data_IF_474401541086
#
_entry.id   IF_474401541086
#
_cell.length_a   1.000
_cell.length_b   1.000
_cell.length_c   1.000
_cell.angle_alpha   90.00
_cell.angle_beta   90.00
_cell.angle_gamma   90.00
#
_symmetry.space_group_name_H-M   'P 1'
#
loop_
_entity.id
_entity.type
_entity.pdbx_description
1 polymer ?
#
# COMPACT_ATOMS: atom_id res chain seq x y z
N UNK A 1 14.57 -13.19 -13.01
CA UNK A 1 14.10 -11.76 -11.88
C UNK A 1 14.14 -10.43 -12.47
N UNK A 2 12.69 -10.13 -12.80
CA UNK A 2 12.66 -8.59 -13.38
C UNK A 2 13.51 -7.68 -12.11
N UNK A 3 13.54 -6.42 -13.33
CA UNK A 3 14.05 -5.15 -12.47
C UNK A 3 13.28 -3.85 -12.76
N UNK A 4 12.94 -3.26 -11.69
CA UNK A 4 12.49 -2.07 -11.68
C UNK A 4 13.83 -0.68 -12.14
N UNK A 5 13.86 0.10 -13.18
CA UNK A 5 14.70 1.70 -12.95
C UNK A 5 13.78 2.49 -12.52
N UNK A 6 13.68 3.07 -11.91
CA UNK A 6 13.12 4.75 -11.56
C UNK A 6 13.71 5.74 -11.55
N UNK A 7 13.57 6.96 -11.80
CA UNK A 7 14.64 8.48 -12.16
C UNK A 7 15.79 7.81 -12.53
N UNK A 8 16.43 8.54 -11.86
CA UNK A 8 18.20 8.53 -12.00
C UNK A 8 18.75 7.96 -10.93
N UNK A 9 17.79 6.85 -10.20
CA UNK A 9 18.63 5.87 -8.97
C UNK A 9 19.49 4.94 -9.57
N UNK A 10 20.65 5.13 -8.51
CA UNK A 10 21.72 4.52 -8.94
C UNK A 10 21.49 2.45 -8.70
N UNK A 11 20.34 2.46 -7.89
CA UNK A 11 19.98 1.38 -7.42
C UNK A 11 18.36 0.97 -7.95
N UNK A 12 18.66 -0.03 -8.41
CA UNK A 12 17.87 -0.73 -9.81
C UNK A 12 17.17 -1.80 -8.39
N UNK A 13 15.79 -1.95 -8.56
CA UNK A 13 14.96 -2.82 -7.40
C UNK A 13 14.59 -3.96 -8.71
N UNK A 14 15.22 -5.22 -7.88
CA UNK A 14 14.54 -6.67 -8.47
C UNK A 14 13.15 -7.04 -7.79
N UNK A 15 12.68 -7.89 -8.80
CA UNK A 15 11.40 -8.33 -7.90
C UNK A 15 11.06 -9.37 -9.38
N UNK A 16 10.60 -10.68 -8.40
CA UNK A 16 10.07 -11.80 -9.36
C UNK A 16 9.53 -11.18 -10.87
N UNK A 17 9.76 -11.97 -11.83
CA UNK A 17 9.69 -11.78 -13.24
C UNK A 17 7.60 -11.68 -13.31
N UNK A 18 6.65 -12.76 -12.46
CA UNK A 18 5.47 -12.72 -12.26
C UNK A 18 4.94 -11.70 -11.36
N UNK A 19 5.85 -11.14 -10.59
CA UNK A 19 5.02 -10.27 -9.49
C UNK A 19 5.08 -9.18 -10.26
N UNK A 20 6.69 -8.53 -10.79
CA UNK A 20 6.63 -7.58 -12.13
C UNK A 20 5.56 -7.12 -13.04
N UNK A 21 5.39 -8.28 -13.73
CA UNK A 21 3.92 -8.24 -14.75
C UNK A 21 2.96 -7.78 -14.27
N UNK A 22 2.64 -7.91 -13.12
CA UNK A 22 1.40 -7.73 -12.75
C UNK A 22 1.27 -5.98 -11.97
N UNK A 23 2.62 -6.20 -11.32
CA UNK A 23 2.91 -4.19 -11.18
C UNK A 23 3.00 -3.43 -12.15
N UNK A 24 3.57 -4.15 -13.31
CA UNK A 24 3.61 -3.36 -14.19
C UNK A 24 2.40 -2.75 -15.26
N UNK A 25 1.25 -3.98 -15.00
CA UNK A 25 -0.01 -3.89 -15.63
C UNK A 25 -0.94 -2.54 -14.83
N UNK A 26 -1.02 -2.16 -13.31
CA UNK A 26 -1.37 -1.69 -12.14
C UNK A 26 -0.53 -0.43 -12.35
N UNK A 27 0.81 0.13 -12.65
CA UNK A 27 1.85 1.03 -12.51
C UNK A 27 1.18 2.17 -14.01
N UNK A 28 1.57 0.79 -15.10
CA UNK A 28 1.06 1.95 -16.72
C UNK A 28 -0.23 2.29 -16.31
N UNK A 29 -1.18 1.74 -15.98
CA UNK A 29 -2.72 2.07 -15.76
C UNK A 29 -2.95 3.15 -14.81
N UNK A 30 -2.09 3.34 -13.71
CA UNK A 30 -2.60 4.46 -13.29
C UNK A 30 -1.61 5.86 -13.85
N UNK A 31 -0.26 5.17 -14.25
CA UNK A 31 0.55 6.79 -14.31
C UNK A 31 -0.36 7.34 -15.66
N UNK A 32 -0.99 6.66 -16.35
CA UNK A 32 -1.72 7.01 -17.70
C UNK A 32 -3.00 8.05 -17.20
N UNK A 33 -3.34 7.73 -16.38
CA UNK A 33 -4.04 8.74 -15.20
C UNK A 33 -3.73 9.80 -14.91
N UNK A 34 -2.54 9.89 -14.50
CA UNK A 34 -1.52 11.05 -13.69
C UNK A 34 -1.88 10.32 -12.32
N UNK A 35 -2.45 9.33 -12.13
CA UNK A 35 -2.34 9.09 -10.37
C UNK A 35 -0.92 8.53 -10.27
N UNK A 36 -0.52 9.83 -9.16
CA UNK A 36 0.53 8.76 -8.71
C UNK A 36 0.30 8.54 -6.66
N UNK A 37 1.42 7.32 -6.46
CA UNK A 37 1.25 6.36 -5.57
C UNK A 37 2.27 5.80 -5.16
N UNK A 38 2.66 4.87 -3.80
CA UNK A 38 3.50 4.32 -3.79
C UNK A 38 3.66 2.87 -3.66
N UNK A 39 5.27 2.76 -3.75
CA UNK A 39 5.65 0.95 -3.73
C UNK A 39 6.33 1.09 -2.50
N UNK A 40 5.80 -0.17 -1.63
CA UNK A 40 6.86 -0.55 -0.45
C UNK A 40 6.80 -1.73 -0.26
N UNK A 41 8.75 -2.21 -0.37
CA UNK A 41 9.10 -3.69 0.31
C UNK A 41 9.70 -3.56 1.30
N UNK A 42 9.62 -5.28 1.80
CA UNK A 42 10.79 -5.41 2.79
C UNK A 42 12.11 -5.65 2.03
N UNK A 43 13.43 -4.89 2.73
CA UNK A 43 14.65 -5.68 2.13
C UNK A 43 14.42 -7.36 2.29
N UNK A 44 15.25 -7.94 1.06
CA UNK A 44 15.92 -9.18 1.33
C UNK A 44 16.44 -9.81 2.34
N UNK A 45 16.74 -10.69 2.79
CA UNK A 45 17.19 -10.65 4.14
C UNK A 45 19.03 -11.34 3.85
N UNK A 46 19.65 -10.40 2.28
CA UNK A 46 20.84 -10.56 1.71
C UNK A 46 21.37 -9.15 1.66
N UNK A 47 20.27 -8.31 2.15
CA UNK A 47 20.27 -6.70 2.28
C UNK A 47 20.59 -5.99 4.33
N UNK A 48 20.94 -5.33 4.39
CA UNK A 48 20.59 -4.76 5.32
C UNK A 48 18.87 -4.50 6.36
N UNK A 49 18.63 -4.88 6.94
CA UNK A 49 17.15 -5.04 7.40
C UNK A 49 16.86 -3.99 7.37
N UNK A 50 15.45 -3.53 6.36
CA UNK A 50 14.89 -2.51 6.58
C UNK A 50 13.36 -3.10 5.77
N UNK A 51 12.83 -1.38 4.77
CA UNK A 51 11.68 -1.39 4.20
C UNK A 51 12.63 -0.46 3.10
N UNK A 52 12.21 -0.28 1.95
CA UNK A 52 12.32 0.91 1.37
C UNK A 52 10.49 1.18 0.49
N UNK A 53 10.55 2.06 0.33
CA UNK A 53 9.47 2.59 -0.90
C UNK A 53 10.08 4.20 -1.72
N UNK A 54 8.95 3.92 -2.57
CA UNK A 54 9.41 5.10 -3.53
C UNK A 54 8.10 5.07 -4.25
N UNK A 55 8.05 6.66 -4.31
CA UNK A 55 7.15 7.27 -5.27
C UNK A 55 6.57 7.60 -6.48
N UNK A 56 6.07 6.32 -7.16
CA UNK A 56 5.77 6.81 -8.64
C UNK A 56 4.76 7.61 -8.92
N UNK A 57 5.54 8.61 -10.33
CA UNK A 57 4.98 9.85 -10.57
C UNK A 57 5.04 9.73 -12.03
N UNK A 58 4.24 9.82 -12.90
CA UNK A 58 4.03 10.05 -14.45
C UNK A 58 5.19 10.95 -15.00
N UNK A 59 5.82 12.05 -14.46
CA UNK A 59 6.43 12.54 -14.75
C UNK A 59 8.50 12.37 -14.96
N UNK A 60 8.60 11.30 -13.62
CA UNK A 60 9.62 10.53 -14.02
C UNK A 60 9.94 9.10 -14.79
N UNK A 61 10.95 9.08 -15.63
CA UNK A 61 11.86 7.81 -16.19
C UNK A 61 11.28 6.92 -15.56
N UNK A 62 10.23 5.72 -16.11
CA UNK A 62 10.10 4.36 -15.83
C UNK A 62 10.62 3.19 -16.28
N UNK A 63 11.33 2.33 -15.94
CA UNK A 63 11.56 1.07 -17.14
C UNK A 63 11.53 -0.05 -16.09
N UNK A 64 11.16 -0.95 -17.30
CA UNK A 64 10.68 -2.44 -16.84
C UNK A 64 11.47 -3.54 -17.22
N UNK A 65 12.39 -3.96 -16.82
CA UNK A 65 13.30 -5.25 -17.39
C UNK A 65 13.01 -6.65 -16.98
N UNK A 66 12.89 -7.76 -17.79
CA UNK A 66 12.09 -9.07 -17.42
C UNK A 66 13.33 -9.72 -17.37
N UNK A 67 13.81 -10.61 -17.13
CA UNK A 67 14.87 -11.70 -17.18
C UNK A 67 14.60 -12.74 -18.13
N UNK A 68 13.47 -13.04 -17.94
CA UNK A 68 12.51 -14.04 -18.82
C UNK A 68 12.22 -13.09 -20.27
N UNK A 69 12.65 -13.52 -21.46
CA UNK A 69 11.74 -13.38 -22.54
C UNK A 69 10.31 -13.33 -23.00
N UNK A 70 9.69 -14.97 -22.36
CA UNK A 70 8.73 -14.91 -22.50
C UNK A 70 7.40 -13.79 -21.47
N UNK A 71 6.18 -13.46 -22.16
CA UNK A 71 5.64 -12.99 -20.78
C UNK A 71 5.08 -13.61 -19.45
N UNK A 72 5.15 -13.67 -18.34
CA UNK A 72 4.76 -14.20 -17.67
C UNK A 72 3.12 -14.76 -17.48
N UNK A 73 2.38 -15.39 -17.05
CA UNK A 73 0.91 -15.61 -16.75
C UNK A 73 0.36 -14.36 -15.92
N UNK A 74 -0.84 -13.73 -16.67
CA UNK A 74 -1.44 -12.77 -15.92
C UNK A 74 -2.99 -13.50 -14.76
N UNK A 75 -2.53 -13.16 -13.59
CA UNK A 75 -3.91 -13.86 -12.92
C UNK A 75 -4.54 -12.11 -12.96
N UNK A 76 -5.82 -12.40 -12.85
CA UNK A 76 -6.82 -10.84 -13.04
C UNK A 76 -7.32 -10.62 -11.86
N UNK A 77 -7.14 -12.03 -10.73
CA UNK A 77 -8.00 -11.66 -9.58
C UNK A 77 -6.71 -10.78 -8.43
N UNK A 78 -5.23 -11.02 -8.84
CA UNK A 78 -4.09 -10.47 -8.58
C UNK A 78 -3.73 -8.85 -8.99
N UNK A 79 -4.12 -8.57 -10.04
CA UNK A 79 -3.99 -7.38 -10.97
C UNK A 79 -5.47 -5.96 -10.13
N UNK A 80 -6.63 -6.87 -9.94
CA UNK A 80 -7.54 -6.63 -9.34
C UNK A 80 -6.90 -6.04 -7.69
N UNK A 81 -6.54 -6.56 -7.00
CA UNK A 81 -5.79 -6.79 -5.73
C UNK A 81 -4.79 -5.88 -5.53
N UNK A 82 -4.09 -5.99 -6.72
CA UNK A 82 -2.50 -4.70 -6.70
C UNK A 82 -3.31 -3.02 -7.48
N UNK A 83 -4.44 -3.27 -7.56
CA UNK A 83 -5.13 -1.88 -7.75
C UNK A 83 -5.99 -1.51 -6.76
N UNK A 84 -6.70 -2.57 -6.53
CA UNK A 84 -6.92 -1.68 -4.79
C UNK A 84 -6.31 -1.63 -3.71
N UNK A 85 -5.16 -1.64 -3.79
CA UNK A 85 -4.16 -1.27 -2.87
C UNK A 85 -3.25 -0.05 -3.77
N UNK A 86 -3.41 -0.04 -4.73
CA UNK A 86 -2.67 1.09 -5.30
C UNK A 86 -3.56 2.53 -5.09
N UNK A 87 -4.41 1.81 -4.43
CA UNK A 87 -5.84 3.56 -4.46
C UNK A 87 -6.12 3.64 -3.01
N UNK A 88 -5.09 2.81 -2.17
CA UNK A 88 -5.44 3.04 -0.62
C UNK A 88 -4.34 3.90 -0.16
N UNK A 89 -4.60 4.88 0.87
CA UNK A 89 -3.28 6.14 1.56
C UNK A 89 -2.22 4.89 1.84
N UNK A 90 -2.13 3.49 2.00
CA UNK A 90 -0.70 2.77 2.09
C UNK A 90 0.06 2.54 1.20
N UNK A 91 -0.48 2.73 -0.60
CA UNK A 91 0.32 2.39 -1.33
C UNK A 91 0.24 0.63 -1.59
N UNK A 92 1.03 0.41 -2.82
CA UNK A 92 1.33 -0.83 -2.73
C UNK A 92 1.73 -1.80 -1.72
N UNK A 93 2.33 -2.98 -1.08
CA UNK A 93 3.42 -3.46 -0.28
C UNK A 93 3.22 -4.88 -1.27
N UNK A 94 4.85 -4.98 -1.30
CA UNK A 94 5.38 -6.05 -1.94
C UNK A 94 5.68 -7.48 -1.05
N UNK A 95 5.79 -8.35 -1.05
CA UNK A 95 5.36 -8.95 0.38
C UNK A 95 6.94 -9.82 0.34
N UNK A 96 7.86 -10.53 1.03
CA UNK A 96 9.10 -11.55 0.13
C UNK A 96 8.97 -12.45 -0.76
N UNK A 97 7.66 -13.16 -1.19
CA UNK A 97 6.93 -13.90 -1.80
C UNK A 97 6.91 -13.35 -3.28
N UNK A 98 6.95 -12.51 -3.44
CA UNK A 98 7.12 -11.32 -4.82
C UNK A 98 8.66 -11.24 -4.90
N UNK A 99 9.57 -11.74 -4.66
CA UNK A 99 10.99 -11.68 -4.48
C UNK A 99 11.58 -13.25 -5.05
N UNK A 100 10.73 -14.13 -4.44
CA UNK A 100 11.56 -15.58 -4.59
C UNK A 100 10.08 -15.97 -4.52
N UNK A 101 9.98 -17.34 -5.23
CA UNK A 101 9.14 -18.03 -5.31
C UNK A 101 9.42 -19.15 -7.12
N UNK A 102 10.76 -19.74 -6.36
CA UNK A 102 10.88 -21.13 -6.76
C UNK A 102 9.80 -21.58 -7.29
N UNK A 103 9.34 -22.11 -8.57
CA UNK A 103 8.02 -22.95 -8.58
C UNK A 103 8.17 -24.16 -7.77
N UNK A 104 7.09 -24.24 -6.78
CA UNK A 104 6.51 -25.24 -5.81
C UNK A 104 5.76 -26.18 -6.89
N UNK A 105 6.44 -27.26 -7.99
CA UNK A 105 5.78 -27.94 -8.06
C UNK A 105 4.48 -28.66 -7.77
N UNK A 106 3.60 -28.08 -8.66
CA UNK A 106 1.99 -29.06 -8.25
C UNK A 106 2.19 -30.41 -9.27
N UNK A 107 3.34 -31.33 -9.05
CA UNK A 107 3.09 -32.94 -9.18
C UNK A 107 1.59 -33.28 -8.91
N UNK A 108 0.83 -33.24 -9.76
CA UNK A 108 0.15 -34.36 -9.67
C UNK A 108 0.14 -35.36 -9.50
N UNK A 109 0.39 -35.79 -8.12
CA UNK A 109 0.35 -37.40 -7.72
C UNK A 109 0.20 -37.13 -6.09
N UNK A 110 -1.37 -37.97 -6.20
CA UNK A 110 -1.88 -38.15 -4.51
C UNK A 110 -3.29 -37.61 -4.21
N UNK A 111 -4.09 -37.43 -5.15
CA UNK A 111 -5.83 -37.71 -4.34
C UNK A 111 -5.27 -38.34 -2.81
N UNK A 112 -5.23 -38.12 -1.63
CA UNK A 112 -6.30 -38.64 -0.40
C UNK A 112 -6.85 -38.00 0.03
N UNK A 113 -8.09 -38.52 0.47
CA UNK A 113 -9.25 -38.02 0.92
C UNK A 113 -9.03 -37.60 2.17
N UNK A 114 -8.90 -36.15 2.70
CA UNK A 114 -9.52 -35.80 4.20
C UNK A 114 -10.72 -35.47 4.46
N UNK A 115 -11.67 -36.11 5.13
CA UNK A 115 -12.69 -35.60 5.44
C UNK A 115 -12.86 -34.34 6.14
N UNK A 116 -14.11 -33.38 5.28
CA UNK A 116 -14.25 -32.57 6.30
C UNK A 116 -15.05 -32.66 7.10
N UNK A 117 -13.96 -32.52 8.56
CA UNK A 117 -15.02 -32.75 9.78
C UNK A 117 -15.94 -31.02 10.02
N UNK A 118 -16.73 -31.74 10.32
CA UNK A 118 -18.29 -30.59 10.77
C UNK A 118 -16.86 -29.81 11.71
N UNK A 119 -17.60 -28.43 11.64
CA UNK A 119 -17.00 -27.26 13.06
C UNK A 119 -18.27 -27.27 13.33
N UNK A 120 -18.48 -27.82 14.37
CA UNK A 120 -20.24 -26.84 15.31
C UNK A 120 -19.16 -25.42 15.45
N UNK A 121 -19.84 -25.03 15.35
CA UNK A 121 -19.58 -23.14 15.76
C UNK A 121 -20.23 -23.11 17.44
N UNK A 122 -20.09 -23.47 18.78
CA UNK A 122 -20.35 -23.25 19.96
C UNK A 122 -20.08 -21.48 20.19
N UNK A 123 -21.06 -21.11 20.61
CA UNK A 123 -21.30 -19.19 20.89
C UNK A 123 -19.88 -18.67 21.61
N UNK A 124 -19.04 -17.79 20.96
CA UNK A 124 -18.09 -16.84 21.09
C UNK A 124 -18.44 -15.77 22.09
N UNK A 125 -18.83 -15.47 23.11
CA UNK A 125 -18.94 -14.76 24.11
C UNK A 125 -17.97 -13.91 24.25
N UNK A 126 -17.73 -12.55 24.15
CA UNK A 126 -16.75 -11.50 23.80
C UNK A 126 -17.01 -11.28 25.66
N UNK A 127 -15.63 -11.40 26.42
CA UNK A 127 -15.38 -10.24 27.96
C UNK A 127 -14.83 -9.47 27.43
N UNK A 128 -14.94 -8.09 28.11
CA UNK A 128 -15.17 -6.60 28.18
C UNK A 128 -13.45 -6.78 27.84
N UNK A 129 -12.79 -6.24 27.30
CA UNK A 129 -11.45 -5.54 27.07
C UNK A 129 -11.90 -3.91 27.91
N UNK A 130 -11.14 -3.96 29.30
CA UNK A 130 -11.25 -2.94 29.73
C UNK A 130 -10.10 -2.27 29.40
N UNK A 131 -9.96 -0.54 28.66
CA UNK A 131 -9.29 0.47 28.72
C UNK A 131 -8.43 1.03 30.07
N UNK A 132 -7.47 1.02 30.25
CA UNK A 132 -6.75 2.00 30.87
C UNK A 132 -6.98 3.43 30.64
N UNK A 133 -7.31 4.46 32.03
CA UNK A 133 -7.78 5.46 31.95
C UNK A 133 -6.99 6.57 30.94
N UNK A 134 -7.69 7.44 30.20
CA UNK A 134 -7.60 8.87 30.12
C UNK A 134 -8.89 9.63 30.19
N UNK A 135 -9.31 10.09 31.12
CA UNK A 135 -10.59 11.07 31.26
C UNK A 135 -10.59 12.44 30.38
N UNK A 136 -11.28 12.15 29.18
CA UNK A 136 -11.25 13.82 28.78
C UNK A 136 -12.79 14.23 28.92
N UNK A 137 -13.14 15.25 30.04
CA UNK A 137 -13.99 15.89 29.96
C UNK A 137 -15.07 16.61 29.05
N UNK A 138 -16.27 16.37 29.37
CA UNK A 138 -16.52 17.13 27.72
C UNK A 138 -17.22 18.36 27.79
N UNK A 139 -16.38 19.81 27.52
CA UNK A 139 -16.53 20.72 26.94
C UNK A 139 -18.01 21.20 26.52
N UNK A 140 -18.82 21.82 27.53
CA UNK A 140 -20.18 22.23 27.43
C UNK A 140 -20.11 23.51 27.13
N UNK A 141 -20.04 24.00 25.66
CA UNK A 141 -20.81 25.17 25.54
C UNK A 141 -21.79 25.02 24.25
N UNK A 142 -23.02 25.53 25.00
CA UNK A 142 -24.40 25.86 24.79
C UNK A 142 -24.33 27.46 25.75
N UNK A 143 -24.18 28.38 25.24
CA UNK A 143 -24.65 30.09 26.44
C UNK A 143 -23.77 30.69 25.49
N UNK A 144 -25.65 30.94 24.63
CA UNK A 144 -25.71 32.13 23.66
C UNK A 144 -25.60 33.80 24.31
N UNK A 145 -25.19 34.39 23.81
CA UNK A 145 -25.54 36.00 24.09
C UNK A 145 -24.26 37.05 24.63
N UNK A 146 -23.88 37.61 23.96
CA UNK A 146 -23.42 38.62 24.19
C UNK A 146 -21.88 39.62 24.01
N UNK A 147 -21.38 40.08 22.81
CA UNK A 147 -19.96 40.65 22.56
C UNK A 147 -20.48 41.63 21.89
N UNK A 148 -20.98 42.74 22.56
CA UNK A 148 -20.58 44.11 22.13
C UNK A 148 -19.96 44.50 20.57
N UNK A 149 -20.78 45.29 19.33
CA UNK A 149 -20.03 45.85 18.67
C UNK A 149 -19.25 46.98 19.12
N UNK A 150 -17.61 46.50 19.25
CA UNK A 150 -16.73 47.81 19.72
C UNK A 150 -16.26 48.22 18.67
N UNK A 151 -16.44 49.03 17.20
CA UNK A 151 -15.38 49.48 16.40
C UNK A 151 -14.23 50.00 17.23
N UNK A 152 -13.12 49.62 16.33
CA UNK A 152 -12.13 50.54 16.79
C UNK A 152 -10.98 50.62 15.66
N UNK A 153 -10.98 52.07 14.99
CA UNK A 153 -10.43 52.59 14.00
C UNK A 153 -9.44 51.59 13.71
N UNK A 154 -8.92 52.31 12.29
CA UNK A 154 -7.54 51.96 11.82
C UNK A 154 -6.92 53.13 11.62
N UNK A 155 -5.64 53.25 11.99
CA UNK A 155 -4.72 54.82 12.08
C UNK A 155 -3.99 54.65 10.92
N UNK A 156 -5.07 55.96 9.62
CA UNK A 156 -4.27 55.66 8.47
C UNK A 156 -2.94 56.48 9.19
N UNK A 157 -1.47 55.76 8.51
CA UNK A 157 -0.14 56.81 8.64
C UNK A 157 0.30 57.40 6.97
N UNK A 158 0.15 58.69 7.71
CA UNK A 158 0.41 59.80 6.52
C UNK A 158 1.85 59.73 5.75
N UNK A 159 1.62 59.13 4.64
CA UNK A 159 2.79 59.17 3.16
C UNK A 159 3.81 60.20 3.45
N UNK A 160 5.03 59.91 3.93
CA UNK A 160 6.03 60.84 3.43
C UNK A 160 6.94 60.38 1.50
#
# INVERSE_FOLDING_TARGET
MGTIYYGGSATPIHIDDRALAHLKVVISTKLRRSESFTVSWRHPEDQPRGRSTIWLHPSIPLRFVFDDPEPAELSREWIEELANSANSSGGITLIAGHFDADAAEISDEGVSELAVGKVEVEELSIDKLTVAGTEMAPLDVEGAQKRSLETAEVPVQPAG
#
